data_IF_833048347300
#
_entry.id   IF_833048347300
#
_cell.length_a   1.000
_cell.length_b   1.000
_cell.length_c   1.000
_cell.angle_alpha   90.00
_cell.angle_beta   90.00
_cell.angle_gamma   90.00
#
_symmetry.space_group_name_H-M   'P 1'
#
loop_
_entity.id
_entity.type
_entity.pdbx_description
1 polymer ?
#
# COMPACT_ATOMS: atom_id res chain seq x y z
N UNK A 1 -20.69 -8.00 10.18
CA UNK A 1 -19.99 -8.89 9.69
C UNK A 1 -18.99 -8.54 8.88
N UNK A 2 -17.85 -8.09 8.78
CA UNK A 2 -17.42 -7.56 7.53
C UNK A 2 -16.62 -8.80 7.28
N UNK A 3 -16.75 -9.39 5.85
CA UNK A 3 -16.15 -10.88 5.16
C UNK A 3 -15.26 -10.38 4.73
N UNK A 4 -13.83 -10.09 5.41
CA UNK A 4 -12.55 -10.28 4.31
C UNK A 4 -12.46 -11.40 3.21
N UNK A 5 -11.77 -11.35 2.08
CA UNK A 5 -11.46 -12.65 1.81
C UNK A 5 -10.26 -12.76 1.55
N UNK A 6 -9.33 -14.02 2.38
CA UNK A 6 -8.48 -13.86 2.20
C UNK A 6 -7.42 -14.67 0.26
N UNK A 7 -6.31 -14.12 0.38
CA UNK A 7 -5.82 -14.48 -0.78
C UNK A 7 -5.26 -15.38 -1.23
N UNK A 8 -5.90 -16.57 -1.25
CA UNK A 8 -5.28 -17.91 -1.34
C UNK A 8 -4.64 -18.27 -2.54
N UNK A 9 -4.26 -17.19 -3.89
CA UNK A 9 -4.07 -17.73 -5.11
C UNK A 9 -2.93 -16.88 -5.91
N UNK A 10 -1.89 -16.30 -5.02
CA UNK A 10 -0.39 -15.79 -5.72
C UNK A 10 0.25 -16.92 -5.20
N UNK A 11 0.59 -17.04 -6.90
CA UNK A 11 1.75 -18.60 -6.99
C UNK A 11 2.91 -18.22 -6.72
N UNK A 12 3.55 -19.15 -6.05
CA UNK A 12 4.66 -18.90 -5.09
C UNK A 12 5.97 -18.73 -6.06
N UNK A 13 6.06 -17.14 -6.37
CA UNK A 13 7.44 -16.50 -6.90
C UNK A 13 7.56 -15.50 -5.63
N UNK A 14 8.67 -15.38 -6.08
CA UNK A 14 9.80 -14.09 -5.02
C UNK A 14 8.85 -12.95 -4.66
N UNK A 15 8.33 -12.37 -5.97
CA UNK A 15 7.67 -11.00 -5.52
C UNK A 15 6.20 -11.48 -4.58
N UNK A 16 5.50 -12.33 -5.05
CA UNK A 16 4.62 -13.00 -4.35
C UNK A 16 4.76 -13.31 -2.78
N UNK A 17 5.94 -13.55 -3.03
CA UNK A 17 6.43 -13.62 -1.11
C UNK A 17 6.57 -12.38 -0.27
N UNK A 18 6.43 -11.70 -0.81
CA UNK A 18 7.42 -9.79 -0.30
C UNK A 18 5.68 -9.69 -0.08
N UNK A 19 4.74 -9.88 -0.84
CA UNK A 19 3.37 -9.60 -0.94
C UNK A 19 2.77 -10.05 -0.19
N UNK A 20 2.90 -11.57 0.27
CA UNK A 20 2.22 -12.28 0.93
C UNK A 20 2.61 -11.75 2.37
N UNK A 21 3.73 -11.39 2.79
CA UNK A 21 4.22 -11.26 3.86
C UNK A 21 3.33 -9.67 4.71
N UNK A 22 2.94 -9.21 3.75
CA UNK A 22 2.25 -8.10 4.07
C UNK A 22 0.43 -8.21 4.63
N UNK A 23 0.09 -9.28 4.89
CA UNK A 23 -0.59 -10.17 4.99
C UNK A 23 -2.16 -9.71 3.72
N UNK A 24 -1.84 -9.79 3.21
CA UNK A 24 -3.16 -9.15 1.96
C UNK A 24 -4.20 -9.65 1.69
N UNK A 25 -5.12 -8.82 1.99
CA UNK A 25 -6.77 -9.44 2.04
C UNK A 25 -7.32 -8.76 1.16
N UNK A 26 -8.31 -9.03 0.32
CA UNK A 26 -9.45 -8.08 -0.38
C UNK A 26 -10.73 -8.03 0.68
N UNK A 27 -10.99 -6.36 0.63
CA UNK A 27 -12.01 -5.96 1.26
C UNK A 27 -13.58 -6.15 0.51
N UNK A 28 -14.79 -5.29 1.44
CA UNK A 28 -15.97 -5.43 0.57
C UNK A 28 -15.94 -4.78 -0.82
N UNK A 29 -15.26 -3.66 -0.85
CA UNK A 29 -15.30 -3.00 -1.95
C UNK A 29 -14.25 -3.85 -3.36
N UNK A 30 -13.84 -4.70 -3.10
CA UNK A 30 -13.08 -5.75 -4.20
C UNK A 30 -11.36 -4.94 -3.94
N UNK A 31 -11.36 -4.52 -3.19
CA UNK A 31 -10.23 -3.33 -2.81
C UNK A 31 -8.88 -4.23 -2.45
N UNK A 32 -7.69 -4.68 -2.98
CA UNK A 32 -6.57 -4.91 -2.45
C UNK A 32 -5.85 -4.11 -1.20
N UNK A 33 -6.25 -4.65 -0.19
CA UNK A 33 -5.23 -3.94 1.63
C UNK A 33 -4.47 -4.88 2.17
N UNK A 34 -3.41 -4.50 2.63
CA UNK A 34 -2.75 -5.25 3.99
C UNK A 34 -3.69 -4.84 5.09
N UNK A 35 -2.60 -6.17 5.75
CA UNK A 35 -3.56 -6.91 6.99
C UNK A 35 -2.22 -6.81 8.10
N UNK A 36 -2.60 -7.36 9.00
CA UNK A 36 -1.16 -7.41 10.12
C UNK A 36 -1.13 -6.47 11.53
N UNK A 37 0.13 -6.20 11.56
CA UNK A 37 0.53 -5.44 12.89
C UNK A 37 -0.38 -4.85 13.63
N UNK A 38 -1.44 -3.31 13.13
CA UNK A 38 -2.27 -2.32 13.68
C UNK A 38 -3.73 -3.34 13.25
N UNK A 39 -4.12 -4.73 13.30
CA UNK A 39 -5.34 -5.03 13.24
C UNK A 39 -6.38 -4.67 14.51
N UNK A 40 -5.86 -4.71 15.33
CA UNK A 40 -6.10 -4.41 16.73
C UNK A 40 -6.08 -2.86 17.33
N UNK A 41 -5.75 -2.09 16.20
CA UNK A 41 -5.47 -0.16 16.99
C UNK A 41 -6.62 0.37 16.63
N UNK A 42 -6.55 1.37 17.65
CA UNK A 42 -7.97 2.06 17.32
C UNK A 42 -8.18 3.24 16.69
N UNK A 43 -7.24 2.82 15.23
CA UNK A 43 -7.31 3.90 14.68
C UNK A 43 -8.63 3.69 13.66
N UNK A 44 -8.30 4.56 12.29
CA UNK A 44 -9.66 4.54 11.13
C UNK A 44 -9.40 3.46 10.41
N UNK A 45 -10.27 2.86 9.72
CA UNK A 45 -10.04 1.65 9.06
C UNK A 45 -9.16 1.43 8.25
N UNK A 46 -9.48 2.66 7.27
CA UNK A 46 -8.15 2.94 5.70
C UNK A 46 -6.87 3.36 6.34
N UNK A 47 -6.16 3.67 7.64
CA UNK A 47 -5.25 3.53 8.38
C UNK A 47 -4.93 2.46 8.64
N UNK A 48 -5.70 1.53 9.26
CA UNK A 48 -5.86 -0.04 10.09
C UNK A 48 -5.45 -0.95 8.74
N UNK A 49 -5.77 -0.35 7.70
CA UNK A 49 -5.68 -1.49 6.17
C UNK A 49 -5.85 -0.42 5.14
N UNK A 50 -4.08 -0.37 4.73
CA UNK A 50 -4.10 0.93 4.15
C UNK A 50 -4.09 0.12 2.77
N UNK A 51 -4.82 0.63 1.69
CA UNK A 51 -4.78 -0.03 0.34
C UNK A 51 -3.24 -0.43 -0.35
N UNK A 52 -2.90 -1.11 -0.95
CA UNK A 52 -1.92 -1.85 -1.58
C UNK A 52 -1.99 -1.38 -3.19
N UNK A 53 -1.10 -0.46 -3.54
CA UNK A 53 -1.08 -0.09 -4.81
C UNK A 53 0.32 -1.02 -5.55
N UNK A 54 -0.27 -1.40 -6.83
CA UNK A 54 1.52 -1.20 -7.82
C UNK A 54 2.02 -0.58 -7.71
N UNK A 55 3.58 -1.07 -8.09
CA UNK A 55 4.55 0.02 -7.90
C UNK A 55 4.34 1.26 -9.37
N UNK A 56 4.20 0.07 -10.26
CA UNK A 56 4.62 0.55 -11.96
C UNK A 56 3.31 0.88 -12.49
N UNK A 57 2.10 1.35 -11.14
CA UNK A 57 1.16 2.19 -12.38
C UNK A 57 0.93 3.39 -11.61
N UNK A 58 0.26 4.04 -13.32
CA UNK A 58 0.26 5.59 -13.70
C UNK A 58 -0.55 6.13 -12.28
N UNK A 59 -1.70 5.42 -11.72
CA UNK A 59 -2.34 6.27 -10.46
C UNK A 59 -1.29 5.84 -9.17
N UNK A 60 -0.10 5.33 -8.97
CA UNK A 60 0.69 5.17 -7.67
C UNK A 60 1.24 6.31 -8.17
N UNK A 61 2.02 6.53 -9.31
CA UNK A 61 2.68 7.89 -9.69
C UNK A 61 2.30 9.18 -9.40
N UNK A 62 1.17 9.37 -9.91
CA UNK A 62 0.53 10.47 -9.96
C UNK A 62 -0.01 10.86 -8.45
N UNK A 63 -0.10 9.81 -7.22
CA UNK A 63 -0.04 9.56 -5.98
C UNK A 63 1.22 10.39 -5.40
N UNK A 64 2.47 9.97 -5.83
CA UNK A 64 3.54 10.65 -5.05
C UNK A 64 4.06 11.36 -5.84
N UNK A 65 3.76 11.74 -7.35
CA UNK A 65 3.87 13.08 -7.47
C UNK A 65 2.75 14.32 -6.55
N UNK A 66 2.19 14.30 -6.42
CA UNK A 66 1.07 14.70 -5.48
C UNK A 66 1.42 14.77 -3.92
N UNK A 67 1.93 14.04 -3.50
CA UNK A 67 2.44 14.19 -2.68
C UNK A 67 4.00 14.68 -2.31
N UNK A 68 4.67 14.74 -3.39
CA UNK A 68 5.99 15.78 -3.52
C UNK A 68 5.77 17.12 -3.46
N UNK A 69 4.60 17.03 -4.47
CA UNK A 69 4.73 18.33 -4.80
C UNK A 69 3.75 19.34 -2.97
N UNK A 70 3.07 18.76 -2.73
CA UNK A 70 2.10 18.66 -1.19
C UNK A 70 3.25 19.24 -0.25
N UNK A 71 4.37 18.16 -0.13
CA UNK A 71 5.79 18.01 0.69
C UNK A 71 6.38 19.33 0.20
N UNK A 72 6.50 20.14 -0.88
CA UNK A 72 7.04 20.93 -0.86
C UNK A 72 8.15 20.64 -1.72
N UNK A 73 8.30 19.82 -2.67
CA UNK A 73 9.64 18.69 -2.74
C UNK A 73 10.45 18.08 -1.98
N UNK A 74 10.26 18.01 -0.46
CA UNK A 74 10.70 17.19 0.34
C UNK A 74 11.76 16.15 -0.10
N UNK A 75 12.93 15.40 0.45
CA UNK A 75 13.43 14.49 0.22
C UNK A 75 12.46 13.13 -0.29
N UNK A 76 12.98 12.23 -0.85
CA UNK A 76 12.48 10.79 -0.87
C UNK A 76 12.12 10.42 0.25
N UNK A 77 12.46 10.54 1.48
CA UNK A 77 11.79 9.67 2.62
C UNK A 77 10.43 9.94 3.00
N UNK A 78 10.64 11.62 3.20
CA UNK A 78 9.60 12.25 3.60
C UNK A 78 8.19 12.03 2.85
N UNK A 79 8.41 11.86 1.35
CA UNK A 79 7.18 11.54 0.42
C UNK A 79 7.16 10.27 0.19
N UNK A 80 8.33 9.64 0.51
CA UNK A 80 7.58 8.32 1.28
C UNK A 80 7.08 7.94 2.39
N UNK A 81 7.06 8.54 3.91
CA UNK A 81 6.56 8.64 4.77
C UNK A 81 5.18 8.98 4.59
N UNK A 82 4.94 10.10 4.01
CA UNK A 82 3.82 10.37 3.51
C UNK A 82 2.63 9.93 2.84
N UNK A 83 3.33 9.07 1.99
CA UNK A 83 2.08 7.73 0.87
C UNK A 83 1.63 6.78 2.21
N UNK A 84 2.75 6.56 2.74
CA UNK A 84 2.72 5.41 3.99
C UNK A 84 2.01 5.54 5.05
N UNK A 85 1.34 6.80 5.23
CA UNK A 85 0.05 7.14 5.79
C UNK A 85 -1.11 6.23 5.28
N UNK A 86 -1.12 6.54 4.05
CA UNK A 86 -2.70 5.93 3.72
C UNK A 86 -2.43 4.91 2.71
N UNK A 87 -1.57 4.54 2.13
CA UNK A 87 -1.03 3.64 0.81
C UNK A 87 0.10 2.72 1.33
N UNK A 88 0.44 1.40 0.84
CA UNK A 88 1.37 0.37 0.79
C UNK A 88 1.63 -0.18 -0.75
N UNK A 89 2.73 -0.01 -1.16
CA UNK A 89 3.49 -0.14 -2.41
C UNK A 89 4.08 -1.18 -2.48
N UNK A 90 3.68 -2.04 -3.70
CA UNK A 90 4.13 -3.47 -3.86
C UNK A 90 5.18 -3.52 -4.47
N UNK A 91 6.72 -3.21 -4.50
CA UNK A 91 7.38 -3.14 -5.07
C UNK A 91 8.42 -2.23 -4.68
N UNK A 92 10.09 -2.28 -5.07
CA UNK A 92 10.66 -1.63 -5.40
C UNK A 92 10.32 -0.53 -5.74
N UNK A 93 10.25 0.91 -5.55
CA UNK A 93 10.21 2.05 -5.79
C UNK A 93 11.51 2.98 -5.66
N UNK A 94 11.11 3.70 -6.57
CA UNK A 94 12.34 5.27 -6.22
C UNK A 94 12.74 5.08 -6.91
N UNK A 95 13.04 5.27 -8.81
CA UNK A 95 13.83 5.56 -9.73
C UNK A 95 13.36 6.81 -10.79
N UNK A 96 12.35 6.71 -11.00
CA UNK A 96 11.22 7.57 -12.05
C UNK A 96 10.38 8.86 -11.48
N UNK A 97 10.52 9.22 -10.34
CA UNK A 97 9.48 10.39 -9.52
C UNK A 97 9.91 11.37 -8.80
N UNK A 98 11.06 11.33 -8.88
CA UNK A 98 11.88 12.41 -8.24
C UNK A 98 12.87 13.28 -8.91
#
# INVERSE_FOLDING_TARGET
MNKQIPINQFTKNEQASKILSLDPFVDTDGLLRVGGRLRRSQIPYDRRHPLLLPSNHNFTIKIIEHEHIRNVHAGTQTVLAAVRRNFVISGPYMEKVL
#
